data_IF_320885125509
#
_entry.id   IF_320885125509
#
_cell.length_a   1.000
_cell.length_b   1.000
_cell.length_c   1.000
_cell.angle_alpha   90.00
_cell.angle_beta   90.00
_cell.angle_gamma   90.00
#
_symmetry.space_group_name_H-M   'P 1'
#
loop_
_entity.id
_entity.type
_entity.pdbx_description
1 polymer ?
#
# COMPACT_ATOMS: atom_id res chain seq x y z
N UNK A 1 -12.73 -6.30 1.49
CA UNK A 1 -13.37 -5.62 0.92
C UNK A 1 -12.83 -3.80 0.83
N UNK A 2 -12.08 -3.67 0.69
CA UNK A 2 -11.51 -2.44 -0.10
C UNK A 2 -9.90 -3.21 -0.27
N UNK A 3 -9.11 -2.82 0.36
CA UNK A 3 -7.90 -3.91 -0.31
C UNK A 3 -8.31 -4.91 -0.99
N UNK A 4 -9.02 -5.77 -0.75
CA UNK A 4 -9.32 -6.35 -1.44
C UNK A 4 -9.86 -6.73 -3.13
N UNK A 5 -10.66 -5.47 -3.47
CA UNK A 5 -11.00 -4.52 -4.65
C UNK A 5 -9.64 -4.14 -4.96
N UNK A 6 -8.90 -3.48 -4.49
CA UNK A 6 -7.61 -2.91 -5.35
C UNK A 6 -6.43 -4.62 -5.44
N UNK A 7 -6.45 -5.21 -4.63
CA UNK A 7 -5.80 -6.67 -4.96
C UNK A 7 -6.19 -7.09 -5.83
N UNK A 8 -7.37 -7.29 -6.30
CA UNK A 8 -8.69 -8.10 -7.68
C UNK A 8 -8.07 -6.73 -8.87
N UNK A 9 -8.23 -5.55 -8.89
CA UNK A 9 -7.92 -4.98 -9.54
C UNK A 9 -6.35 -4.43 -9.73
N UNK A 10 -5.48 -4.67 -9.11
CA UNK A 10 -4.02 -4.82 -9.43
C UNK A 10 -3.59 -6.08 -10.44
N UNK A 11 -4.44 -7.15 -9.93
CA UNK A 11 -4.35 -8.22 -10.47
C UNK A 11 -4.63 -8.28 -11.66
N UNK A 12 -6.04 -7.93 -11.82
CA UNK A 12 -6.66 -7.36 -13.39
C UNK A 12 -5.57 -6.67 -14.53
N UNK A 13 -4.91 -6.19 -14.09
CA UNK A 13 -4.23 -5.06 -14.68
C UNK A 13 -2.63 -5.67 -14.78
N UNK A 14 -2.18 -7.40 -14.55
CA UNK A 14 -1.52 -7.74 -15.06
C UNK A 14 -0.08 -7.71 -14.01
N UNK A 15 -0.21 -6.66 -13.00
CA UNK A 15 0.02 -7.07 -11.61
C UNK A 15 0.49 -8.61 -10.65
N UNK A 16 1.13 -9.09 -10.97
CA UNK A 16 1.60 -10.52 -10.49
C UNK A 16 2.09 -10.41 -9.01
N UNK A 17 3.03 -9.48 -8.71
CA UNK A 17 4.02 -10.06 -7.70
C UNK A 17 3.76 -9.15 -7.08
N UNK A 18 2.22 -10.17 -5.60
CA UNK A 18 2.24 -8.84 -5.05
C UNK A 18 2.12 -8.98 -3.57
N UNK A 19 3.10 -8.41 -3.00
CA UNK A 19 3.21 -8.53 -1.12
C UNK A 19 2.20 -7.85 0.05
N UNK A 20 1.88 -8.22 0.59
CA UNK A 20 1.23 -8.03 1.97
C UNK A 20 1.86 -7.45 3.12
N UNK A 21 1.77 -6.39 3.57
CA UNK A 21 2.07 -5.91 4.72
C UNK A 21 0.96 -5.06 5.98
N UNK A 22 1.76 -5.29 6.80
CA UNK A 22 1.02 -4.70 8.49
C UNK A 22 1.59 -3.98 8.88
N UNK A 23 1.67 -3.07 9.78
CA UNK A 23 2.33 -2.33 10.57
C UNK A 23 2.36 -3.35 12.36
N UNK A 24 1.60 -3.65 12.76
CA UNK A 24 1.12 -4.83 13.53
C UNK A 24 0.38 -6.34 12.92
N UNK A 25 1.25 -6.90 12.06
CA UNK A 25 0.63 -8.47 11.95
C UNK A 25 0.14 -9.01 13.18
N UNK A 26 -0.96 -9.90 13.10
CA UNK A 26 -1.21 -11.10 14.11
C UNK A 26 -0.85 -12.40 13.38
N UNK A 27 -0.15 -12.83 14.66
CA UNK A 27 0.04 -14.17 14.63
C UNK A 27 -0.43 -14.91 12.77
N UNK A 28 -0.01 -15.47 12.06
CA UNK A 28 -0.55 -16.15 10.99
C UNK A 28 -1.34 -15.35 10.51
N UNK A 29 -1.64 -14.23 10.29
CA UNK A 29 -2.40 -13.43 9.77
C UNK A 29 -2.28 -13.47 7.99
N UNK A 30 -3.26 -13.63 7.23
CA UNK A 30 -3.88 -13.83 5.82
C UNK A 30 -4.45 -12.66 5.30
N UNK A 31 -4.11 -12.56 4.53
CA UNK A 31 -4.78 -11.33 3.56
C UNK A 31 -4.79 -12.33 2.25
N UNK A 32 -6.59 -12.81 1.82
CA UNK A 32 -6.80 -13.07 0.69
C UNK A 32 -5.80 -15.07 0.73
N UNK A 33 -5.46 -15.22 1.77
CA UNK A 33 -4.56 -16.28 1.34
C UNK A 33 -3.28 -15.71 1.94
N UNK A 34 -2.41 -15.23 1.43
CA UNK A 34 -1.42 -14.60 1.87
C UNK A 34 -0.69 -14.37 2.66
N UNK A 35 0.41 -14.60 3.40
CA UNK A 35 0.82 -14.45 4.66
C UNK A 35 0.93 -12.93 4.56
N UNK A 36 0.40 -11.87 5.59
CA UNK A 36 0.83 -10.84 6.00
C UNK A 36 2.08 -10.51 6.75
N UNK A 37 3.26 -9.65 6.05
CA UNK A 37 4.56 -9.31 6.72
C UNK A 37 4.36 -7.89 7.55
N UNK A 38 5.22 -8.00 8.48
CA UNK A 38 5.22 -7.31 9.39
C UNK A 38 6.35 -6.07 8.38
N UNK A 39 5.67 -4.68 8.64
CA UNK A 39 6.77 -3.32 7.56
C UNK A 39 7.95 -3.14 8.59
N UNK A 40 8.58 -3.05 7.46
CA UNK A 40 10.25 -2.75 8.24
C UNK A 40 10.69 -1.63 7.14
N UNK A 41 11.49 -0.31 7.62
CA UNK A 41 12.11 0.48 6.90
C UNK A 41 12.84 0.70 5.83
N UNK A 42 13.12 -0.98 4.75
CA UNK A 42 14.01 -1.30 4.14
C UNK A 42 13.29 -1.87 3.21
N UNK A 43 11.78 -2.35 3.43
CA UNK A 43 10.90 -3.07 3.26
C UNK A 43 10.61 -2.93 1.42
N UNK A 44 10.42 -1.24 1.24
CA UNK A 44 9.70 -1.03 0.23
C UNK A 44 10.69 -0.16 -1.18
N UNK A 45 12.26 -0.25 -0.76
CA UNK A 45 13.19 -0.05 -1.71
C UNK A 45 12.94 -1.20 -2.49
N UNK A 46 12.83 -1.89 -2.57
CA UNK A 46 12.51 -2.89 -3.56
C UNK A 46 11.46 -3.07 -4.52
N UNK A 47 10.65 -2.43 -4.22
CA UNK A 47 9.31 -2.36 -5.39
C UNK A 47 9.25 -1.05 -5.99
N UNK A 48 8.75 -1.39 -6.87
CA UNK A 48 8.86 -0.62 -8.20
C UNK A 48 8.03 0.77 -7.71
N UNK A 49 6.33 0.29 -6.95
CA UNK A 49 5.57 0.45 -6.64
C UNK A 49 4.39 0.71 -5.63
N UNK A 50 4.40 1.10 -4.46
CA UNK A 50 3.85 1.03 -3.53
C UNK A 50 2.45 1.59 -3.12
N UNK A 51 1.26 0.36 -3.20
CA UNK A 51 -0.09 0.66 -2.98
C UNK A 51 -0.55 0.78 -1.84
N UNK A 52 -1.15 2.10 -1.14
CA UNK A 52 -1.67 2.61 0.26
C UNK A 52 -2.99 2.75 -0.17
N UNK A 53 -4.07 1.59 0.84
CA UNK A 53 -5.19 1.36 0.27
C UNK A 53 -5.94 1.72 1.93
N UNK A 54 -6.73 2.75 1.83
CA UNK A 54 -7.01 3.23 3.48
C UNK A 54 -8.29 3.90 2.96
N UNK A 55 -9.47 3.32 4.27
CA UNK A 55 -11.16 4.07 4.39
C UNK A 55 -10.77 5.41 5.19
N UNK A 56 -10.88 6.29 4.35
CA UNK A 56 -10.91 7.42 4.52
C UNK A 56 -9.56 8.63 4.00
N UNK A 57 -9.86 9.77 4.71
CA UNK A 57 -8.77 10.84 4.25
C UNK A 57 -7.39 10.79 4.84
N UNK A 58 -6.83 9.46 4.43
CA UNK A 58 -4.99 9.31 5.55
C UNK A 58 -4.45 10.54 4.21
N UNK A 59 -3.17 11.24 5.29
CA UNK A 59 -2.30 11.95 4.95
C UNK A 59 -1.07 10.98 4.29
N UNK A 60 -1.54 10.92 2.79
CA UNK A 60 -0.04 10.11 1.96
C UNK A 60 1.30 10.59 2.62
N UNK A 61 1.43 12.04 2.63
CA UNK A 61 2.84 12.12 3.30
C UNK A 61 3.41 11.40 4.12
N UNK A 62 2.72 11.35 5.51
CA UNK A 62 3.15 10.53 6.62
C UNK A 62 3.61 8.81 6.30
N UNK A 63 2.69 8.56 4.87
CA UNK A 63 3.83 7.47 4.46
C UNK A 63 4.76 7.38 4.27
N UNK A 64 5.21 8.00 3.39
CA UNK A 64 6.51 8.15 2.43
C UNK A 64 7.52 8.92 3.67
N UNK A 65 7.45 10.12 4.46
CA UNK A 65 8.50 9.89 5.70
C UNK A 65 8.30 9.18 6.53
N UNK A 66 7.88 7.83 7.16
CA UNK A 66 7.66 7.14 8.22
C UNK A 66 8.30 5.73 7.87
N UNK A 67 8.24 5.62 5.86
CA UNK A 67 8.56 4.33 5.75
C UNK A 67 9.71 4.55 4.45
N UNK A 68 10.50 6.11 4.57
CA UNK A 68 11.47 5.92 3.42
C UNK A 68 11.02 5.83 2.41
N UNK A 69 9.63 5.79 1.68
CA UNK A 69 9.58 5.19 0.49
C UNK A 69 9.13 7.00 -0.40
N UNK A 70 10.10 6.33 -1.36
CA UNK A 70 9.90 7.85 -2.29
C UNK A 70 8.41 8.17 -2.87
N UNK A 71 8.39 9.41 -3.19
CA UNK A 71 6.94 10.04 -3.52
C UNK A 71 6.29 9.20 -4.83
N UNK A 72 7.54 9.25 -5.66
CA UNK A 72 6.62 8.93 -7.04
C UNK A 72 6.39 7.20 -7.24
N UNK A 73 6.85 6.38 -5.88
CA UNK A 73 6.50 5.33 -5.63
C UNK A 73 5.25 5.06 -5.20
N UNK A 74 4.93 5.75 -4.84
CA UNK A 74 3.88 5.79 -3.76
C UNK A 74 2.50 6.03 -4.16
N UNK A 75 1.68 5.49 -4.62
CA UNK A 75 0.08 5.28 -4.95
C UNK A 75 -0.78 5.10 -4.32
N UNK A 76 -1.83 6.10 -3.61
CA UNK A 76 -2.75 5.76 -2.64
C UNK A 76 -4.18 6.28 -3.25
N UNK A 77 -4.78 4.58 -2.58
CA UNK A 77 -6.46 5.15 -2.96
C UNK A 77 -6.95 5.35 -1.49
N UNK A 78 -7.71 6.08 -1.92
CA UNK A 78 -8.79 7.14 -0.69
C UNK A 78 -10.18 6.50 -1.26
N UNK A 79 -10.84 5.81 -0.16
CA UNK A 79 -12.50 5.93 -0.38
C UNK A 79 -13.33 7.23 -0.11
N UNK A 80 -12.62 7.98 0.20
CA UNK A 80 -13.42 9.77 0.20
C UNK A 80 -13.91 9.87 -1.19
N UNK A 81 -13.18 9.49 -2.31
CA UNK A 81 -13.42 10.26 -3.74
C UNK A 81 -12.51 10.85 -4.49
N UNK A 82 -11.39 11.65 -3.53
CA UNK A 82 -10.70 12.36 -4.03
C UNK A 82 -9.41 12.01 -3.99
N UNK A 83 -8.74 12.16 -5.71
CA UNK A 83 -7.84 11.28 -5.74
C UNK A 83 -6.93 12.58 -4.84
N UNK A 84 -5.52 12.23 -4.32
CA UNK A 84 -4.29 13.30 -3.88
C UNK A 84 -3.52 12.63 -4.79
N UNK A 85 -2.99 14.18 -5.05
CA UNK A 85 -1.59 13.70 -6.35
C UNK A 85 -0.66 14.74 -5.27
N UNK A 86 0.27 13.55 -4.46
CA UNK A 86 1.74 14.04 -3.89
C UNK A 86 2.85 14.78 -5.04
N UNK A 87 2.60 16.23 -5.05
CA UNK A 87 3.41 17.13 -5.51
C UNK A 87 4.75 16.91 -4.87
N UNK A 88 5.59 16.75 -5.39
CA UNK A 88 6.88 17.09 -4.71
C UNK A 88 7.28 18.70 -4.90
N UNK A 89 6.95 19.84 -3.79
CA UNK A 89 7.85 21.04 -3.55
C UNK A 89 9.06 20.64 -3.73
#
# INVERSE_FOLDING_TARGET
>A
DFAELIYLALKKNGIDEIESFSFNPKNNQKFLGMPVTKINETSFSQFDKVFIATLGSSDASAYSSNFNIENDKLITFTLDGKPQVNKND
#
